data_IF_999651248535
#
_entry.id   IF_999651248535
#
_cell.length_a   1.000
_cell.length_b   1.000
_cell.length_c   1.000
_cell.angle_alpha   90.00
_cell.angle_beta   90.00
_cell.angle_gamma   90.00
#
_symmetry.space_group_name_H-M   'P 1'
#
loop_
_entity.id
_entity.type
_entity.pdbx_description
1 polymer ?
#
# COMPACT_ATOMS: atom_id res chain seq x y z
N UNK A 1 10.92 26.64 0.69
CA UNK A 1 10.62 27.03 2.67
C UNK A 1 11.97 25.35 2.87
N UNK A 2 12.67 25.38 3.78
CA UNK A 2 13.54 23.74 3.89
C UNK A 2 12.24 23.12 4.38
N UNK A 3 11.04 22.09 3.92
CA UNK A 3 10.48 21.27 4.87
C UNK A 3 11.20 20.56 6.13
N UNK A 4 12.49 19.98 5.59
CA UNK A 4 12.86 18.88 6.24
C UNK A 4 13.49 19.74 8.16
N UNK A 5 14.09 21.05 7.45
CA UNK A 5 14.73 21.65 8.58
C UNK A 5 13.49 22.30 9.24
N UNK A 6 12.50 22.27 8.35
CA UNK A 6 11.36 22.83 9.80
C UNK A 6 10.23 21.76 10.07
N UNK A 7 10.02 20.86 9.66
CA UNK A 7 9.21 19.76 10.23
C UNK A 7 9.88 18.61 10.48
N UNK A 8 11.10 18.10 10.21
CA UNK A 8 11.08 16.71 10.46
C UNK A 8 12.67 16.53 11.03
N UNK A 9 13.05 17.65 11.41
CA UNK A 9 14.50 17.62 12.35
C UNK A 9 14.94 16.83 13.45
N UNK A 10 13.58 16.21 13.98
CA UNK A 10 13.80 15.64 14.83
C UNK A 10 13.67 14.16 14.99
N UNK A 11 13.43 13.65 13.40
CA UNK A 11 13.74 12.27 13.04
C UNK A 11 15.28 11.99 12.43
N UNK A 12 15.37 10.61 12.00
CA UNK A 12 16.59 10.48 11.39
C UNK A 12 16.30 10.11 9.99
N UNK A 13 17.18 10.12 9.22
CA UNK A 13 16.42 9.44 7.89
C UNK A 13 15.66 7.97 7.43
N UNK A 14 16.24 7.13 8.34
CA UNK A 14 15.87 5.68 8.51
C UNK A 14 14.56 5.89 8.99
N UNK A 15 14.23 6.74 10.16
CA UNK A 15 12.50 6.95 10.44
C UNK A 15 11.56 7.84 9.81
N UNK A 16 12.76 8.51 8.87
CA UNK A 16 11.87 9.08 7.62
C UNK A 16 11.53 8.50 6.93
N UNK A 17 12.10 7.66 6.32
CA UNK A 17 11.92 6.86 5.65
C UNK A 17 10.57 5.82 5.85
N UNK A 18 10.47 4.97 6.97
CA UNK A 18 9.01 4.52 7.38
C UNK A 18 7.81 5.09 7.45
N UNK A 19 8.24 6.31 7.83
CA UNK A 19 7.00 7.21 8.30
C UNK A 19 6.58 7.50 7.10
N UNK A 20 7.15 7.86 5.66
CA UNK A 20 6.54 8.08 4.57
C UNK A 20 5.67 6.92 4.18
N UNK A 21 6.36 5.61 3.69
CA UNK A 21 6.21 4.48 3.55
C UNK A 21 4.59 4.00 4.18
N UNK A 22 4.85 4.37 5.60
CA UNK A 22 3.66 3.98 6.37
C UNK A 22 2.19 4.88 6.19
N UNK A 23 2.59 6.16 5.88
CA UNK A 23 1.91 7.47 5.15
C UNK A 23 0.74 7.20 4.33
N UNK A 24 1.86 6.42 2.96
CA UNK A 24 1.43 6.02 2.18
C UNK A 24 0.82 4.36 2.19
N UNK A 25 0.95 3.87 2.53
CA UNK A 25 0.26 2.29 2.78
C UNK A 25 -1.13 2.70 3.54
N UNK A 26 -1.28 3.49 4.89
CA UNK A 26 -2.50 4.27 5.23
C UNK A 26 -3.58 4.67 3.69
N UNK A 27 -2.83 5.66 3.67
CA UNK A 27 -3.75 6.60 2.27
C UNK A 27 -4.20 5.46 1.21
N UNK A 28 -3.30 4.57 0.95
CA UNK A 28 -3.65 3.66 -0.08
C UNK A 28 -4.96 2.54 0.28
N UNK A 29 -4.42 2.34 1.60
CA UNK A 29 -5.87 1.24 2.43
C UNK A 29 -7.11 2.20 1.84
N UNK A 30 -7.10 3.21 2.87
CA UNK A 30 -8.45 4.04 3.09
C UNK A 30 -8.99 4.64 1.64
N UNK A 31 -7.99 4.81 0.76
CA UNK A 31 -8.59 5.82 -0.34
C UNK A 31 -9.11 5.04 -1.67
N UNK A 32 -8.74 3.18 -1.50
CA UNK A 32 -9.30 2.10 -2.67
C UNK A 32 -10.03 1.13 -1.56
N UNK A 33 -10.11 1.19 -0.56
CA UNK A 33 -11.37 0.10 0.29
C UNK A 33 -12.64 0.52 -0.55
N UNK A 34 -13.35 -0.19 -0.76
CA UNK A 34 -15.18 -0.23 -1.28
C UNK A 34 -14.63 -0.39 -3.27
N UNK A 35 -14.08 0.25 -3.34
CA UNK A 35 -13.89 0.12 -5.20
C UNK A 35 -14.26 -0.69 -5.55
N UNK A 36 -15.53 -0.82 -6.68
CA UNK A 36 -15.77 -2.18 -7.34
C UNK A 36 -14.22 -2.62 -8.27
N UNK A 37 -14.73 -3.89 -7.92
CA UNK A 37 -13.67 -4.58 -8.51
C UNK A 37 -14.01 -5.68 -9.20
N UNK A 38 -13.49 -6.33 -10.28
CA UNK A 38 -13.78 -7.42 -10.97
C UNK A 38 -12.68 -8.49 -11.47
N UNK A 39 -12.26 -9.63 -11.73
CA UNK A 39 -11.18 -10.05 -12.70
C UNK A 39 -10.75 -9.42 -13.96
N UNK A 40 -11.44 -9.05 -14.50
CA UNK A 40 -11.59 -8.01 -15.65
C UNK A 40 -11.05 -6.69 -15.37
N UNK A 41 -10.90 -6.28 -14.56
CA UNK A 41 -10.33 -5.02 -14.19
C UNK A 41 -9.49 -4.68 -12.85
N UNK A 42 -9.30 -5.63 -12.14
CA UNK A 42 -8.04 -5.95 -11.41
C UNK A 42 -7.00 -5.71 -11.64
N UNK A 43 -6.07 -5.98 -12.71
CA UNK A 43 -5.17 -5.50 -13.00
C UNK A 43 -5.02 -4.15 -12.92
N UNK A 44 -5.61 -3.74 -13.79
CA UNK A 44 -5.87 -1.84 -13.93
C UNK A 44 -6.22 -1.25 -12.86
N UNK A 45 -6.63 -1.51 -12.19
CA UNK A 45 -6.65 -1.18 -11.10
C UNK A 45 -5.80 -1.38 -9.97
N UNK A 46 -4.90 -2.37 -9.72
CA UNK A 46 -3.59 -2.68 -9.14
C UNK A 46 -2.65 -1.64 -9.82
N UNK A 47 -2.30 -1.46 -11.31
CA UNK A 47 -1.61 -0.30 -11.57
C UNK A 47 -2.22 0.95 -11.36
N UNK A 48 -3.11 1.34 -11.21
CA UNK A 48 -3.64 2.76 -11.27
C UNK A 48 -3.39 3.04 -9.76
N UNK A 49 -3.45 1.96 -8.58
CA UNK A 49 -2.93 2.04 -7.16
C UNK A 49 -1.71 2.28 -7.31
N UNK A 50 -1.11 1.88 -7.50
CA UNK A 50 0.72 1.88 -7.45
C UNK A 50 1.04 3.39 -8.13
N UNK A 51 0.77 3.63 -9.48
CA UNK A 51 1.15 4.94 -10.20
C UNK A 51 0.54 6.25 -9.35
N UNK A 52 -0.87 6.21 -8.70
CA UNK A 52 -1.46 6.80 -7.84
C UNK A 52 -0.54 7.29 -6.26
N UNK A 53 0.17 6.00 -5.74
CA UNK A 53 0.75 6.15 -4.47
C UNK A 53 1.93 6.62 -5.09
N UNK A 54 2.75 6.64 -5.61
CA UNK A 54 4.41 6.83 -6.48
C UNK A 54 3.92 8.19 -6.33
N UNK A 55 3.21 8.90 -6.65
CA UNK A 55 3.32 10.31 -6.55
C UNK A 55 3.52 10.94 -5.16
N UNK A 56 3.36 10.31 -3.91
CA UNK A 56 3.53 10.67 -2.60
C UNK A 56 5.48 10.90 -2.33
N UNK A 57 5.51 11.81 -1.32
CA UNK A 57 6.74 11.91 -0.87
C UNK A 57 7.77 11.06 -0.77
N UNK A 58 8.99 10.80 -1.08
CA UNK A 58 10.14 9.28 -1.03
C UNK A 58 9.26 8.15 -1.05
N UNK A 59 8.55 7.63 -2.01
CA UNK A 59 7.69 6.85 -2.24
C UNK A 59 8.77 6.30 -4.09
N UNK A 60 9.50 5.08 -3.79
CA UNK A 60 10.14 4.72 -5.15
C UNK A 60 9.35 3.75 -6.17
N UNK A 61 8.72 3.03 -5.19
CA UNK A 61 7.92 1.93 -6.16
C UNK A 61 6.48 1.45 -5.02
N UNK A 62 6.09 1.36 -5.74
CA UNK A 62 4.52 0.12 -5.17
C UNK A 62 3.81 -0.52 -5.89
N UNK A 63 4.11 -1.89 -5.51
CA UNK A 63 3.37 -3.08 -5.86
C UNK A 63 2.14 -3.31 -5.40
N UNK A 64 1.16 -3.43 -5.93
CA UNK A 64 -0.05 -4.03 -5.77
C UNK A 64 -1.08 -5.20 -6.11
N UNK A 65 -0.98 -6.40 -5.48
CA UNK A 65 -1.55 -7.39 -6.18
C UNK A 65 -3.02 -7.58 -5.37
N UNK A 66 -4.12 -7.89 -5.99
CA UNK A 66 -5.14 -7.92 -5.42
C UNK A 66 -5.75 -9.80 -5.65
N UNK A 67 -6.17 -10.32 -4.46
CA UNK A 67 -5.84 -11.82 -4.52
C UNK A 67 -7.30 -12.25 -5.41
N UNK A 68 -6.89 -12.53 -6.85
CA UNK A 68 -7.85 -13.44 -7.99
C UNK A 68 -8.28 -14.70 -7.38
N UNK A 69 -8.35 -15.39 -6.11
CA UNK A 69 -9.26 -16.21 -5.95
C UNK A 69 -10.24 -15.93 -4.83
N UNK A 70 -9.81 -14.76 -4.09
CA UNK A 70 -11.22 -14.28 -3.70
C UNK A 70 -12.14 -13.45 -4.17
N UNK A 71 -11.51 -13.08 -5.63
CA UNK A 71 -12.22 -12.42 -6.43
C UNK A 71 -13.22 -13.40 -7.25
N UNK A 72 -12.99 -14.59 -7.32
CA UNK A 72 -13.37 -15.82 -7.91
C UNK A 72 -14.84 -16.50 -7.23
N UNK A 73 -14.32 -16.56 -5.73
CA UNK A 73 -14.82 -17.45 -4.93
C UNK A 73 -16.40 -16.31 -4.41
N UNK A 74 -16.19 -14.91 -4.40
CA UNK A 74 -17.56 -13.91 -4.64
C UNK A 74 -17.62 -13.25 -5.49
N UNK A 75 -17.89 -14.43 -6.56
CA UNK A 75 -18.36 -13.46 -8.32
C UNK A 75 -19.74 -14.22 -8.00
N UNK A 76 -20.45 -13.42 -7.72
CA UNK A 76 -22.18 -13.63 -7.40
C UNK A 76 -22.67 -12.89 -8.73
N UNK A 77 -23.87 -13.03 -8.41
CA UNK A 77 -24.94 -12.85 -9.88
C UNK A 77 -24.76 -11.44 -10.46
N UNK A 78 -23.46 -10.37 -9.96
CA UNK A 78 -23.35 -8.95 -9.99
C UNK A 78 -22.25 -8.93 -11.27
N UNK A 79 -21.16 -10.43 -11.03
CA UNK A 79 -20.17 -9.90 -11.51
C UNK A 79 -18.69 -9.55 -10.95
N UNK A 80 -19.41 -8.75 -10.22
CA UNK A 80 -18.25 -7.28 -9.26
C UNK A 80 -18.33 -7.40 -7.37
N UNK A 81 -17.15 -7.35 -7.08
CA UNK A 81 -17.13 -6.73 -5.18
C UNK A 81 -16.40 -6.19 -5.40
N UNK A 82 -17.08 -5.12 -4.00
CA UNK A 82 -16.26 -4.13 -3.28
C UNK A 82 -14.65 -4.21 -2.30
N UNK A 83 -13.86 -3.86 -3.20
CA UNK A 83 -12.76 -4.47 -2.83
C UNK A 83 -12.67 -3.91 -1.51
N UNK A 84 -11.67 -5.17 -0.48
CA UNK A 84 -11.50 -4.66 1.27
C UNK A 84 -9.94 -4.94 1.30
N UNK A 85 -9.48 -4.33 2.15
CA UNK A 85 -8.40 -4.54 2.70
C UNK A 85 -7.39 -6.30 2.67
N UNK A 86 -8.41 -6.73 2.85
CA UNK A 86 -8.33 -8.88 2.69
C UNK A 86 -7.69 -9.06 1.65
N UNK A 87 -8.28 -8.36 0.43
CA UNK A 87 -7.64 -8.86 -0.88
C UNK A 87 -6.61 -8.47 -1.00
N UNK A 88 -6.49 -7.34 -1.03
CA UNK A 88 -4.92 -6.70 -0.84
C UNK A 88 -3.50 -6.89 -0.07
N UNK A 89 -2.73 -7.42 -1.29
CA UNK A 89 -1.52 -7.74 -0.88
C UNK A 89 -0.31 -6.58 -1.47
N UNK A 90 0.07 -5.96 -0.95
CA UNK A 90 0.76 -4.37 -1.12
C UNK A 90 2.23 -5.04 -0.10
N UNK A 91 3.24 -3.87 -1.29
CA UNK A 91 4.30 -3.54 -0.88
C UNK A 91 5.00 -1.94 -1.56
N UNK A 92 5.12 -0.74 -0.51
CA UNK A 92 5.73 -0.13 -0.32
C UNK A 92 7.12 0.35 -0.32
N UNK A 93 7.70 0.63 -0.86
CA UNK A 93 9.27 0.94 -1.25
C UNK A 93 9.25 2.61 -1.04
N UNK A 94 10.19 2.61 0.21
CA UNK A 94 10.26 4.30 0.60
C UNK A 94 11.67 4.50 0.45
N UNK A 95 12.19 5.89 0.47
CA UNK A 95 13.39 5.58 0.14
C UNK A 95 13.50 7.33 0.68
N UNK A 96 14.42 7.79 1.85
CA UNK A 96 15.22 9.14 1.91
C UNK A 96 16.49 9.43 2.72
N UNK A 97 17.39 10.34 1.40
CA UNK A 97 18.53 9.93 1.85
C UNK A 97 19.49 8.91 1.63
N UNK A 98 19.02 7.97 1.26
CA UNK A 98 19.41 6.21 0.52
C UNK A 98 19.18 5.96 2.05
N UNK A 99 18.10 5.84 2.74
CA UNK A 99 17.85 4.94 3.92
C UNK A 99 16.21 4.21 2.94
N UNK A 100 16.48 3.04 2.59
CA UNK A 100 15.19 2.62 2.17
C UNK A 100 14.47 1.53 3.21
N UNK A 101 12.78 1.88 3.24
CA UNK A 101 12.13 0.95 4.23
C UNK A 101 11.09 0.62 2.96
N UNK A 102 10.83 -0.93 3.31
CA UNK A 102 9.53 -1.73 2.59
C UNK A 102 8.54 -1.90 3.57
N UNK A 103 7.56 -1.58 3.52
CA UNK A 103 6.20 -1.21 3.76
C UNK A 103 5.46 -2.15 3.81
N UNK A 104 4.99 -3.27 4.19
CA UNK A 104 4.20 -4.77 3.78
C UNK A 104 2.75 -3.99 4.44
N UNK A 105 1.71 -4.82 3.48
CA UNK A 105 0.48 -5.43 3.70
C UNK A 105 0.20 -6.39 3.35
N UNK A 106 -0.39 -7.12 4.54
CA UNK A 106 -1.08 -8.29 3.48
C UNK A 106 -1.93 -9.14 4.92
N UNK A 107 -3.00 -10.38 4.15
CA UNK A 107 -3.64 -10.79 5.07
C UNK A 107 -2.91 -11.88 5.53
N UNK A 108 -2.99 -11.79 7.44
CA UNK A 108 -2.36 -12.59 7.98
C UNK A 108 -3.40 -13.49 8.61
N UNK A 109 -3.86 -14.93 8.46
CA UNK A 109 -4.79 -15.55 8.45
C UNK A 109 -4.74 -16.04 9.65
N UNK A 110 -3.56 -16.32 10.43
CA UNK A 110 -3.50 -16.58 12.26
C UNK A 110 -3.98 -15.61 12.74
N UNK A 111 -4.31 -14.48 12.63
CA UNK A 111 -4.73 -12.85 13.19
C UNK A 111 -5.81 -12.64 12.58
N UNK A 112 -6.76 -13.51 11.47
CA UNK A 112 -7.39 -12.68 10.42
C UNK A 112 -7.56 -10.97 10.45
N UNK A 113 -6.55 -11.16 9.57
CA UNK A 113 -6.73 -9.40 9.98
C UNK A 113 -5.50 -8.76 9.23
N UNK A 114 -5.86 -7.92 8.19
CA UNK A 114 -4.92 -7.02 6.92
C UNK A 114 -3.84 -6.63 7.79
N UNK A 115 -2.74 -7.46 8.29
CA UNK A 115 -1.26 -6.63 8.80
C UNK A 115 -0.36 -5.74 8.10
N UNK A 116 -0.67 -4.25 8.77
CA UNK A 116 0.79 -3.78 7.99
C UNK A 116 1.78 -3.65 8.83
N UNK A 117 3.16 -3.86 8.12
CA UNK A 117 4.45 -3.59 9.08
C UNK A 117 5.44 -3.01 7.89
N UNK A 118 6.93 -3.15 8.75
CA UNK A 118 7.89 -3.20 8.42
C UNK A 118 8.17 -4.30 7.85
N UNK A 119 8.44 -4.79 6.65
CA UNK A 119 9.18 -5.96 5.91
C UNK A 119 10.76 -6.10 6.60
N UNK A 120 11.10 -5.01 5.71
CA UNK A 120 12.97 -4.31 5.61
C UNK A 120 13.00 -3.34 5.68
N UNK A 121 14.46 -2.86 6.65
CA UNK A 121 14.77 -1.87 6.64
C UNK A 121 16.48 -1.86 6.38
N UNK A 122 16.75 -0.61 5.82
CA UNK A 122 18.41 -0.39 6.46
C UNK A 122 19.00 0.35 7.45
#
# INVERSE_FOLDING_TARGET
>A
MDVDKKYFKNISPRERAIFEGAITMGALFHQFDGTPVSLKTAESLENAIGKAMELQPCIKEVEVKINRQMLIDIENKFQYVSLSGDMLDVKVISEYEGQQAIIRLEFIKELDYPLMYVEEID
#
